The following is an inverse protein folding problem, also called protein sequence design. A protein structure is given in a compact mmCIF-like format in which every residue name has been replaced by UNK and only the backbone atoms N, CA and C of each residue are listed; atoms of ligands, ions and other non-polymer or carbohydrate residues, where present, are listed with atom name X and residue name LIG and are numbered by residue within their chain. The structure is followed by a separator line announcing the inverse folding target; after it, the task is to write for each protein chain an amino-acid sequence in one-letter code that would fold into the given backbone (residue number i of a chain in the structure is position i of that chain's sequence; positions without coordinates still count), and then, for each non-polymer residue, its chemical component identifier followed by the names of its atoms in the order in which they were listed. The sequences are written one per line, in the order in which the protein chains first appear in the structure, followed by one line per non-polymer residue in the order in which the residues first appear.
data_IF_949244171928
#
_entry.id   IF_949244171928
#
_cell.length_a   1.000
_cell.length_b   1.000
_cell.length_c   1.000
_cell.angle_alpha   90.00
_cell.angle_beta   90.00
_cell.angle_gamma   90.00
#
_symmetry.space_group_name_H-M   'P 1'
#
loop_
_entity.id
_entity.type
_entity.pdbx_description
1 polymer ?
#
# COMPACT_ATOMS: atom_id res chain seq x y z
N UNK A 1 2.11 -13.95 14.15
CA UNK A 1 2.05 -12.82 13.57
C UNK A 1 2.88 -11.87 12.16
N UNK A 2 2.62 -11.46 11.23
CA UNK A 2 3.50 -10.78 10.30
C UNK A 2 5.11 -10.12 11.20
N UNK A 3 4.92 -9.24 12.49
CA UNK A 3 5.56 -8.70 12.87
C UNK A 3 6.57 -9.90 13.64
N UNK A 4 6.02 -11.40 13.72
CA UNK A 4 7.04 -11.73 14.52
C UNK A 4 8.05 -12.75 13.66
N UNK A 5 7.45 -13.18 12.63
CA UNK A 5 8.06 -13.92 11.21
C UNK A 5 9.10 -12.92 10.95
N UNK A 6 8.86 -11.55 10.52
CA UNK A 6 9.91 -10.67 9.95
C UNK A 6 10.98 -10.50 11.51
N UNK A 7 10.54 -10.38 12.76
CA UNK A 7 12.01 -10.31 13.87
C UNK A 7 12.35 -11.77 13.65
N UNK A 8 11.96 -13.08 13.61
CA UNK A 8 12.56 -14.52 13.68
C UNK A 8 13.39 -14.51 12.55
N UNK A 9 13.12 -13.67 11.25
CA UNK A 9 14.08 -13.84 9.90
C UNK A 9 14.94 -12.41 10.08
N UNK A 10 15.17 -12.35 11.22
CA UNK A 10 16.22 -10.43 11.71
C UNK A 10 15.93 -9.45 10.61
N UNK A 11 14.82 -9.13 10.11
CA UNK A 11 14.31 -8.18 9.32
C UNK A 11 13.99 -7.02 10.34
N UNK A 12 13.90 -5.79 10.06
CA UNK A 12 13.23 -4.84 10.62
C UNK A 12 11.79 -4.18 9.65
N UNK A 13 11.75 -4.68 9.01
CA UNK A 13 10.98 -4.16 7.67
C UNK A 13 9.95 -5.25 7.14
N UNK A 14 8.77 -5.49 7.80
CA UNK A 14 7.75 -6.29 7.10
C UNK A 14 7.61 -6.34 5.66
N UNK A 15 7.43 -7.66 4.55
CA UNK A 15 7.66 -7.38 3.45
C UNK A 15 6.30 -8.09 2.89
N UNK A 16 5.91 -7.77 1.68
CA UNK A 16 4.40 -8.33 0.95
C UNK A 16 4.61 -9.91 2.01
N UNK A 17 5.14 -11.21 1.94
CA UNK A 17 5.52 -12.12 2.11
C UNK A 17 4.78 -12.35 3.44
N UNK A 18 5.16 -11.62 4.86
CA UNK A 18 4.73 -11.67 5.85
C UNK A 18 2.89 -11.52 6.04
N UNK A 19 3.19 -10.33 5.36
CA UNK A 19 1.52 -9.91 5.56
C UNK A 19 0.58 -10.96 4.54
N UNK A 20 1.21 -11.90 3.58
CA UNK A 20 0.15 -12.66 2.71
C UNK A 20 0.20 -13.82 3.65
N UNK A 21 0.94 -14.67 4.93
CA UNK A 21 1.66 -15.63 5.44
C UNK A 21 0.15 -15.24 6.46
N UNK A 22 0.36 -13.87 6.97
CA UNK A 22 -1.06 -13.08 8.28
C UNK A 22 -2.07 -13.63 7.78
N UNK A 23 -2.22 -13.36 6.61
CA UNK A 23 -3.93 -13.17 5.98
C UNK A 23 -4.56 -14.91 5.95
N UNK A 24 -3.38 -15.78 5.46
CA UNK A 24 -3.99 -17.33 5.57
C UNK A 24 -3.93 -17.41 6.94
N UNK A 25 -3.01 -17.17 8.15
CA UNK A 25 -3.34 -17.69 9.48
C UNK A 25 -4.47 -16.58 10.17
N UNK A 26 -4.72 -15.86 9.45
CA UNK A 26 -6.36 -14.98 9.78
C UNK A 26 -7.42 -15.86 9.68
N UNK A 27 -7.73 -16.23 8.36
CA UNK A 27 -8.79 -16.87 7.96
C UNK A 27 -8.68 -15.93 7.06
N UNK A 28 -8.58 -14.77 6.34
CA UNK A 28 -8.28 -13.95 5.32
C UNK A 28 -8.21 -14.44 3.88
N UNK A 29 -8.47 -16.07 3.57
CA UNK A 29 -7.91 -16.27 2.55
C UNK A 29 -8.70 -15.91 0.99
N UNK A 30 -10.31 -15.48 1.40
CA UNK A 30 -9.94 -14.72 0.42
C UNK A 30 -9.51 -13.46 -0.11
N UNK A 31 -8.61 -12.94 0.52
CA UNK A 31 -7.93 -11.66 0.51
C UNK A 31 -6.13 -12.11 -0.16
N UNK A 32 -5.89 -13.30 0.04
CA UNK A 32 -4.77 -13.92 -0.68
C UNK A 32 -4.03 -13.70 -1.76
N UNK A 33 -5.09 -14.45 -2.68
CA UNK A 33 -5.13 -14.04 -4.80
C UNK A 33 -5.09 -12.82 -4.81
N UNK A 34 -6.06 -12.20 -4.67
CA UNK A 34 -6.12 -10.62 -5.02
C UNK A 34 -4.66 -9.77 -4.73
N UNK A 35 -4.69 -9.87 -3.32
CA UNK A 35 -3.24 -9.26 -2.44
C UNK A 35 -1.75 -9.46 -3.47
N UNK A 36 -2.03 -10.81 -3.65
CA UNK A 36 -0.72 -11.15 -4.34
C UNK A 36 -0.73 -10.97 -5.63
N UNK A 37 -1.49 -10.72 -6.39
CA UNK A 37 -1.52 -10.35 -7.79
C UNK A 37 -1.67 -8.89 -7.83
N UNK A 38 -1.87 -7.89 -6.69
CA UNK A 38 -1.90 -6.57 -6.66
C UNK A 38 -0.26 -6.27 -6.21
N UNK A 39 0.40 -6.92 -5.63
CA UNK A 39 2.09 -7.15 -5.03
C UNK A 39 2.61 -7.42 -6.31
N UNK A 40 2.24 -8.21 -7.25
CA UNK A 40 2.81 -8.23 -8.61
C UNK A 40 2.79 -7.31 -9.37
N UNK A 41 1.57 -6.48 -9.58
CA UNK A 41 1.07 -5.40 -10.58
C UNK A 41 1.80 -4.42 -10.10
N UNK A 42 2.25 -3.95 -8.44
CA UNK A 42 3.02 -2.55 -7.75
C UNK A 42 4.43 -2.64 -8.20
N UNK A 43 5.23 -4.21 -8.35
CA UNK A 43 6.61 -4.45 -8.74
C UNK A 43 6.63 -4.04 -10.35
N UNK A 44 5.78 -4.70 -11.08
CA UNK A 44 6.08 -4.44 -12.34
C UNK A 44 5.88 -2.69 -12.84
N UNK A 45 4.57 -2.36 -11.89
CA UNK A 45 4.97 -0.56 -12.35
C UNK A 45 6.28 0.26 -11.61
N UNK A 46 6.94 -0.69 -10.64
CA UNK A 46 7.75 0.31 -9.75
C UNK A 46 9.13 -0.15 -11.05
N UNK A 47 9.20 -1.35 -11.92
CA UNK A 47 9.72 -1.59 -12.49
C UNK A 47 10.33 -0.56 -14.21
N UNK A 48 8.72 0.66 -14.11
CA UNK A 48 8.71 1.05 -15.61
C UNK A 48 9.72 2.17 -16.02
N UNK A 49 10.45 2.48 -15.08
CA UNK A 49 11.66 3.51 -15.66
C UNK A 49 12.82 2.68 -16.15
N UNK A 50 12.82 1.57 -16.19
CA UNK A 50 13.99 0.66 -16.69
C UNK A 50 13.55 -0.44 -17.58
N UNK A 51 13.30 0.02 -18.86
CA UNK A 51 13.30 -1.28 -19.65
C UNK A 51 13.55 -2.74 -19.48
N UNK A 52 12.61 -3.20 -20.43
CA UNK A 52 12.53 -5.25 -20.77
C UNK A 52 13.32 -5.76 -20.42
N UNK A 53 13.18 -6.85 -19.59
CA UNK A 53 13.36 -8.04 -19.60
C UNK A 53 13.82 -8.84 -18.03
N UNK A 54 12.94 -9.68 -17.78
CA UNK A 54 13.27 -11.33 -18.16
C UNK A 54 11.59 -11.69 -17.88
N UNK A 55 11.32 -12.62 -19.49
CA UNK A 55 10.12 -13.82 -18.72
C UNK A 55 10.67 -14.86 -18.10
N UNK A 56 10.28 -15.04 -17.15
CA UNK A 56 9.88 -16.33 -16.46
C UNK A 56 8.00 -16.94 -16.87
N UNK A 57 7.99 -17.56 -17.60
CA UNK A 57 6.56 -18.81 -18.10
C UNK A 57 6.35 -19.68 -16.68
N UNK A 58 4.84 -18.63 -16.29
CA UNK A 58 4.38 -20.38 -15.97
C UNK A 58 2.83 -19.64 -16.40
N UNK A 59 2.44 -20.53 -17.24
CA UNK A 59 1.20 -20.83 -17.97
C UNK A 59 -0.32 -20.25 -17.02
N UNK A 60 -0.97 -19.57 -17.56
CA UNK A 60 -2.50 -19.69 -17.16
C UNK A 60 -3.12 -18.72 -18.31
N UNK A 61 -3.79 -18.73 -19.33
CA UNK A 61 -4.55 -17.90 -20.16
C UNK A 61 -5.51 -17.25 -19.33
N UNK A 62 -5.64 -15.85 -19.30
CA UNK A 62 -6.80 -15.14 -19.27
C UNK A 62 -7.17 -14.25 -20.03
N UNK A 63 -8.23 -14.11 -21.13
CA UNK A 63 -8.59 -13.17 -22.41
C UNK A 63 -8.40 -12.33 -21.50
N UNK A 64 -8.69 -11.00 -22.38
CA UNK A 64 -8.12 -9.34 -22.19
C UNK A 64 -9.85 -8.86 -20.98
N UNK A 65 -9.49 -7.78 -20.39
CA UNK A 65 -10.72 -6.45 -20.24
C UNK A 65 -9.73 -5.49 -19.29
N UNK A 66 -9.72 -4.44 -20.09
CA UNK A 66 -10.04 -3.35 -19.70
C UNK A 66 -8.60 -2.29 -18.96
N UNK A 67 -8.26 -1.50 -20.19
CA UNK A 67 -7.32 -0.31 -19.36
C UNK A 67 -7.83 0.70 -18.15
N UNK A 68 -7.71 0.83 -17.03
CA UNK A 68 -8.08 1.93 -16.08
C UNK A 68 -6.84 2.15 -16.23
N UNK A 69 -6.49 3.60 -17.15
CA UNK A 69 -5.46 4.47 -16.20
C UNK A 69 -6.24 5.54 -15.20
N UNK A 70 -5.60 4.76 -14.04
CA UNK A 70 -5.25 5.40 -12.98
C UNK A 70 -4.43 6.26 -13.29
N UNK A 71 -4.54 7.88 -13.96
CA UNK A 71 -3.45 9.06 -13.32
C UNK A 71 -2.87 8.90 -12.64
N UNK A 72 -1.93 8.43 -12.32
CA UNK A 72 -0.69 8.90 -10.69
C UNK A 72 -0.26 9.88 -10.72
N UNK A 73 -0.97 10.97 -10.45
CA UNK A 73 -0.40 12.04 -9.98
C UNK A 73 1.21 12.10 -9.17
N UNK A 74 2.09 12.21 -10.32
CA UNK A 74 3.74 11.85 -9.98
C UNK A 74 3.69 12.73 -9.13
N UNK A 75 4.89 12.23 -7.83
CA UNK A 75 4.56 13.04 -6.51
C UNK A 75 5.90 13.40 -6.41
N UNK A 76 5.79 14.88 -7.84
CA UNK A 76 7.11 15.62 -7.79
C UNK A 76 6.86 16.92 -6.82
N UNK A 77 6.69 16.50 -5.72
CA UNK A 77 7.27 18.02 -4.85
C UNK A 77 7.62 17.82 -3.68
N UNK A 78 8.83 18.81 -4.09
CA UNK A 78 9.59 19.12 -3.63
C UNK A 78 11.59 18.25 -2.32
N UNK A 79 11.88 17.98 -3.20
CA UNK A 79 13.31 17.37 -2.81
C UNK A 79 13.69 18.97 -2.26
N UNK A 80 13.80 19.77 -1.39
CA UNK A 80 14.00 20.60 -0.35
C UNK A 80 15.02 20.00 0.68
N UNK A 81 16.45 20.05 0.27
CA UNK A 81 17.56 19.94 1.00
C UNK A 81 17.66 20.52 2.29
N UNK A 82 17.68 19.50 3.62
CA UNK A 82 18.56 20.35 4.34
C UNK A 82 19.26 19.13 4.99
N UNK A 83 20.67 19.54 6.07
CA UNK A 83 21.52 18.26 5.92
C UNK A 83 20.93 17.58 7.31
N UNK A 84 20.68 16.61 7.34
CA UNK A 84 20.23 15.65 8.61
C UNK A 84 19.83 14.26 8.85
N UNK A 85 19.62 13.81 7.53
CA UNK A 85 19.65 12.03 7.66
C UNK A 85 18.56 11.57 7.95
N UNK A 86 17.39 12.59 8.51
CA UNK A 86 16.05 11.61 8.92
C UNK A 86 15.00 11.77 8.06
N UNK A 87 14.66 10.70 7.17
CA UNK A 87 13.53 10.24 6.15
C UNK A 87 12.21 10.40 6.92
N UNK A 88 11.64 11.79 7.19
CA UNK A 88 10.13 11.91 7.31
C UNK A 88 9.30 11.92 6.52
N UNK A 89 8.46 10.72 6.80
CA UNK A 89 7.20 10.06 6.36
C UNK A 89 6.16 11.57 6.44
N UNK A 90 5.89 12.36 5.39
CA UNK A 90 4.84 13.41 5.68
C UNK A 90 3.35 12.54 6.45
N UNK A 91 3.07 12.48 7.56
CA UNK A 91 1.60 11.74 8.01
C UNK A 91 1.11 13.47 7.68
N UNK A 92 0.34 13.47 6.69
CA UNK A 92 -0.98 14.11 6.56
C UNK A 92 -1.83 14.16 7.61
N UNK A 93 -2.30 14.56 8.93
CA UNK A 93 -3.13 14.36 10.17
C UNK A 93 -4.22 15.22 9.60
N UNK A 94 -5.48 14.25 9.39
CA UNK A 94 -6.75 15.01 9.25
C UNK A 94 -7.16 14.67 10.64
N UNK A 95 -7.13 16.22 11.12
CA UNK A 95 -7.36 16.73 12.53
C UNK A 95 -8.80 16.01 12.57
N UNK A 96 -8.78 14.90 13.38
CA UNK A 96 -10.33 14.47 14.05
C UNK A 96 -10.98 15.20 14.55
N UNK A 97 -12.55 15.98 14.12
CA UNK A 97 -13.08 17.36 14.80
C UNK A 97 -13.20 16.72 16.44
N UNK A 98 -13.12 17.73 17.44
CA UNK A 98 -13.19 17.46 18.65
C UNK A 98 -14.81 16.90 19.00
N UNK A 99 -15.00 16.26 19.92
CA UNK A 99 -16.27 15.95 20.53
C UNK A 99 -17.27 17.14 20.41
N UNK A 100 -16.45 18.52 20.91
CA UNK A 100 -17.16 19.63 20.85
C UNK A 100 -17.91 19.90 19.50
N UNK A 101 -16.99 19.71 18.78
CA UNK A 101 -17.58 20.49 17.40
C UNK A 101 -18.46 18.88 16.43
N UNK A 102 -18.32 18.05 16.90
CA UNK A 102 -19.80 17.08 16.62
C UNK A 102 -20.45 17.17 17.38
N UNK A 103 -20.59 17.46 18.49
CA UNK A 103 -21.92 17.85 19.39
C UNK A 103 -22.36 19.31 18.82
N UNK A 104 -21.88 20.16 18.52
CA UNK A 104 -22.63 21.55 17.29
C UNK A 104 -22.87 21.04 16.61
N UNK A 105 -22.16 20.49 15.46
CA UNK A 105 -22.85 20.01 14.63
C UNK A 105 -24.26 18.83 14.66
N UNK A 106 -24.33 18.24 15.58
CA UNK A 106 -25.35 17.31 15.65
C UNK A 106 -26.88 18.52 16.26
N UNK A 107 -26.57 18.99 17.08
CA UNK A 107 -27.39 20.50 17.21
C UNK A 107 -27.60 21.22 16.57
N UNK A 108 -26.98 21.50 15.30
CA UNK A 108 -27.75 22.73 14.24
C UNK A 108 -28.89 21.47 13.28
N UNK A 109 -28.55 20.17 13.11
CA UNK A 109 -29.03 19.36 12.53
C UNK A 109 -30.69 18.85 12.67
N UNK A 110 -30.96 19.45 14.21
CA UNK A 110 -32.23 18.82 15.17
C UNK A 110 -33.19 20.57 15.20
N UNK A 111 -32.40 21.38 14.54
CA UNK A 111 -33.33 22.54 14.58
C UNK A 111 -34.00 22.79 13.22
#
# INVERSE_FOLDING_TARGET
MASDRCHQEKRKTINGEDILFAMSTLGFDNYVEPLKLYLQKYREAMKGEKTISTATATDSSIDDLEDNSYSSQTLTAAMLTDQSGQQNVIYTTTAYPSQESLNLLLYSNNS
#
